data_IF_433542363524
#
_entry.id   IF_433542363524
#
_cell.length_a   1.000
_cell.length_b   1.000
_cell.length_c   1.000
_cell.angle_alpha   90.00
_cell.angle_beta   90.00
_cell.angle_gamma   90.00
#
_symmetry.space_group_name_H-M   'P 1'
#
loop_
_entity.id
_entity.type
_entity.pdbx_description
1 polymer ?
#
# COMPACT_ATOMS: atom_id res chain seq x y z
N UNK A 1 4.69 22.35 9.75
CA UNK A 1 5.21 20.88 9.41
C UNK A 1 5.88 21.04 7.91
N UNK A 2 7.71 21.23 7.68
CA UNK A 2 8.28 21.00 6.65
C UNK A 2 7.97 19.51 6.20
N UNK A 3 6.98 19.64 4.66
CA UNK A 3 6.98 18.23 3.81
C UNK A 3 8.05 18.21 3.46
N UNK A 4 8.73 16.79 3.35
CA UNK A 4 10.15 17.04 2.39
C UNK A 4 9.73 17.80 0.90
N UNK A 5 10.79 17.98 1.29
CA UNK A 5 10.35 19.03 -0.64
C UNK A 5 10.38 17.72 -1.73
N UNK A 6 9.38 17.59 -2.62
CA UNK A 6 9.06 16.54 -3.33
C UNK A 6 10.19 16.02 -4.36
N UNK A 7 11.08 15.00 -3.72
CA UNK A 7 12.17 14.89 -4.85
C UNK A 7 11.72 14.62 -6.23
N UNK A 8 10.98 14.07 -6.79
CA UNK A 8 10.93 14.03 -7.64
C UNK A 8 10.42 15.65 -8.73
N UNK A 9 9.73 15.98 -7.54
CA UNK A 9 9.47 17.88 -8.65
C UNK A 9 11.00 18.22 -8.17
N UNK A 10 11.87 18.20 -7.24
CA UNK A 10 13.23 18.91 -7.54
C UNK A 10 14.26 17.91 -8.90
N UNK A 11 13.86 17.30 -9.33
CA UNK A 11 14.47 16.93 -10.83
C UNK A 11 15.09 15.59 -10.31
N UNK A 12 14.73 14.68 -9.03
CA UNK A 12 15.49 13.71 -8.51
C UNK A 12 14.76 12.24 -9.06
N UNK A 13 14.45 12.37 -10.62
CA UNK A 13 13.87 10.92 -11.13
C UNK A 13 15.09 9.86 -10.91
N UNK A 14 14.59 8.60 -10.83
CA UNK A 14 14.81 7.32 -11.31
C UNK A 14 16.31 7.40 -11.97
N UNK A 15 16.16 8.19 -13.10
CA UNK A 15 17.38 8.49 -14.20
C UNK A 15 18.18 9.20 -13.61
N UNK A 16 18.09 10.26 -13.08
CA UNK A 16 19.18 11.20 -11.86
C UNK A 16 19.62 10.33 -10.98
N UNK A 17 18.82 9.04 -9.87
CA UNK A 17 19.34 8.59 -8.91
C UNK A 17 20.14 7.36 -10.04
N UNK A 18 19.98 6.90 -11.11
CA UNK A 18 21.06 5.68 -11.90
C UNK A 18 22.13 6.26 -12.26
N UNK A 19 22.00 7.54 -13.10
CA UNK A 19 23.35 8.00 -13.86
C UNK A 19 24.28 9.07 -13.61
N UNK A 20 23.55 9.38 -11.85
CA UNK A 20 24.59 10.32 -11.49
C UNK A 20 25.17 10.16 -10.81
N UNK A 21 26.91 10.11 -11.00
CA UNK A 21 27.48 10.47 -9.83
C UNK A 21 27.88 11.69 -9.39
N UNK A 22 27.03 12.20 -8.19
CA UNK A 22 27.05 13.32 -7.56
C UNK A 22 28.49 13.92 -7.61
N UNK A 23 28.55 15.05 -8.27
CA UNK A 23 29.94 15.81 -7.61
C UNK A 23 29.90 16.01 -5.81
N UNK A 24 29.03 16.00 -5.58
CA UNK A 24 28.82 16.26 -3.99
C UNK A 24 27.99 15.30 -3.22
N UNK A 25 27.81 14.70 -2.45
CA UNK A 25 26.74 13.92 -1.90
C UNK A 25 25.69 14.75 -0.92
N UNK A 26 24.34 14.43 -1.06
CA UNK A 26 23.55 14.87 -0.51
C UNK A 26 23.06 13.92 0.48
N UNK A 27 23.28 15.22 1.33
CA UNK A 27 22.32 14.91 2.80
C UNK A 27 21.07 14.88 3.54
N UNK A 28 20.56 14.00 3.28
CA UNK A 28 18.84 13.82 4.23
C UNK A 28 18.94 13.71 5.50
N UNK A 29 20.11 13.14 5.97
CA UNK A 29 19.93 13.03 7.61
C UNK A 29 20.16 14.08 8.11
N UNK A 30 19.57 14.39 9.27
CA UNK A 30 18.80 15.03 10.09
C UNK A 30 17.09 16.02 9.53
N UNK A 31 16.85 15.68 8.73
CA UNK A 31 15.76 15.99 8.39
C UNK A 31 14.58 15.47 8.99
N UNK A 32 13.38 15.61 9.01
CA UNK A 32 12.01 15.30 9.71
C UNK A 32 10.97 14.57 8.81
N UNK A 33 11.75 13.57 8.58
CA UNK A 33 10.76 12.22 7.20
C UNK A 33 9.84 11.77 7.90
N UNK A 34 8.78 11.86 7.29
CA UNK A 34 7.45 11.27 7.44
C UNK A 34 7.48 9.79 6.65
N UNK A 35 7.80 9.10 7.28
CA UNK A 35 7.89 6.92 6.54
C UNK A 35 6.56 7.12 6.06
N UNK A 36 5.85 7.52 5.49
CA UNK A 36 4.62 6.97 4.81
C UNK A 36 4.85 6.52 2.99
N UNK A 37 3.92 5.88 2.99
CA UNK A 37 3.44 5.69 1.20
C UNK A 37 4.45 7.22 0.30
N UNK A 38 4.42 8.10 0.65
CA UNK A 38 5.10 9.01 -0.29
C UNK A 38 6.82 8.98 -0.30
N UNK A 39 7.10 8.58 0.58
CA UNK A 39 8.73 8.33 1.47
C UNK A 39 8.88 7.09 0.28
N UNK A 40 8.15 5.91 0.85
CA UNK A 40 8.22 4.33 0.21
C UNK A 40 8.20 4.90 -1.23
N UNK A 41 7.28 4.95 -2.05
CA UNK A 41 7.43 5.17 -3.47
C UNK A 41 9.39 5.76 -3.73
N UNK A 42 9.67 6.69 -2.95
CA UNK A 42 11.39 7.09 -3.23
C UNK A 42 12.23 6.45 -2.29
N UNK A 43 12.10 5.83 -1.29
CA UNK A 43 13.38 5.17 -0.33
C UNK A 43 13.67 3.92 -1.11
N UNK A 44 13.43 3.11 -1.98
CA UNK A 44 13.82 2.19 -2.77
C UNK A 44 15.01 2.71 -3.59
N UNK A 45 14.84 3.56 -3.93
CA UNK A 45 16.02 4.38 -5.10
C UNK A 45 16.77 4.98 -4.23
N UNK A 46 16.21 5.59 -3.10
CA UNK A 46 17.61 6.18 -2.35
C UNK A 46 18.85 5.24 -1.76
N UNK A 47 17.97 3.59 -0.93
CA UNK A 47 18.73 2.65 -1.01
C UNK A 47 19.94 2.20 -1.96
N UNK A 48 19.05 2.29 -3.04
CA UNK A 48 19.45 1.82 -4.79
C UNK A 48 21.38 2.44 -4.11
N UNK A 49 20.45 3.91 -4.48
CA UNK A 49 21.65 5.24 -4.80
C UNK A 49 22.39 5.57 -3.60
N UNK A 50 22.82 4.43 -2.54
CA UNK A 50 23.13 5.25 -1.19
C UNK A 50 24.60 5.58 -1.26
N UNK A 51 25.53 5.54 -2.42
CA UNK A 51 26.35 6.14 -2.21
C UNK A 51 26.70 7.58 -2.66
N UNK A 52 25.62 7.61 -3.18
CA UNK A 52 24.99 9.40 -3.93
C UNK A 52 24.82 10.01 -2.32
N UNK A 53 24.28 9.65 -1.28
CA UNK A 53 23.87 10.60 -0.44
C UNK A 53 25.01 10.18 0.67
N UNK A 54 24.76 11.52 1.36
CA UNK A 54 26.10 11.47 2.95
C UNK A 54 24.86 11.09 3.99
N UNK A 55 25.65 10.29 5.43
CA UNK A 55 24.74 9.97 6.30
C UNK A 55 23.10 9.50 5.45
N UNK A 56 22.82 8.63 4.58
CA UNK A 56 21.75 8.23 4.38
C UNK A 56 20.90 6.81 5.26
N UNK A 57 22.06 6.27 5.57
CA UNK A 57 22.12 5.11 6.82
C UNK A 57 21.40 5.31 8.23
N UNK A 58 21.62 7.15 8.29
CA UNK A 58 21.19 7.24 9.77
C UNK A 58 20.20 8.01 9.86
N UNK A 59 19.31 8.44 8.65
CA UNK A 59 18.29 9.14 8.34
C UNK A 59 16.96 8.19 9.20
N UNK A 60 16.19 8.96 10.09
CA UNK A 60 15.38 8.13 11.14
C UNK A 60 13.78 9.36 10.91
N UNK A 61 13.17 8.15 10.73
CA UNK A 61 11.52 8.06 10.71
C UNK A 61 11.38 9.58 11.65
N UNK A 62 10.44 10.42 11.36
CA UNK A 62 9.78 10.98 12.91
C UNK A 62 8.22 11.14 13.06
N UNK A 63 7.62 10.74 11.61
CA UNK A 63 6.46 10.05 11.94
C UNK A 63 6.21 8.93 10.92
N UNK A 64 5.57 8.28 10.67
CA UNK A 64 4.05 8.01 11.43
C UNK A 64 4.42 7.17 13.36
N UNK A 65 3.48 7.16 13.89
CA UNK A 65 3.92 6.27 15.53
C UNK A 65 4.33 5.14 15.29
N UNK A 66 3.76 4.43 14.20
CA UNK A 66 4.55 3.29 14.75
C UNK A 66 6.02 3.09 13.82
N UNK A 67 6.68 3.83 13.11
CA UNK A 67 7.58 3.79 12.53
C UNK A 67 8.76 5.18 12.90
N UNK A 68 8.15 5.82 14.31
CA UNK A 68 8.67 6.83 15.11
C UNK A 68 10.15 6.22 15.80
N UNK A 69 11.11 7.04 15.05
CA UNK A 69 12.73 6.81 15.86
C UNK A 69 13.39 5.63 14.70
N UNK A 70 12.65 4.76 14.13
CA UNK A 70 13.08 3.85 13.28
C UNK A 70 14.30 3.91 12.18
N UNK A 71 15.22 3.68 11.59
CA UNK A 71 15.89 3.72 10.66
C UNK A 71 15.52 3.31 9.56
N UNK A 72 15.30 4.13 8.53
CA UNK A 72 14.75 3.99 6.89
C UNK A 72 14.95 2.72 6.29
N UNK A 73 16.41 2.68 6.54
CA UNK A 73 17.35 1.48 6.17
C UNK A 73 16.52 0.23 7.10
N UNK A 74 16.19 0.28 8.16
CA UNK A 74 16.07 -1.29 8.35
C UNK A 74 14.58 -1.42 8.71
N UNK A 75 13.93 -0.52 8.00
CA UNK A 75 12.09 -0.77 8.16
C UNK A 75 12.04 -1.45 6.46
N UNK A 76 10.70 -2.32 6.71
CA UNK A 76 10.52 -3.48 5.79
C UNK A 76 9.90 -2.23 4.41
N UNK A 77 10.22 -2.51 3.45
CA UNK A 77 9.59 -1.75 2.41
C UNK A 77 7.61 -1.70 2.44
N UNK A 78 7.18 -2.78 2.99
CA UNK A 78 5.82 -2.89 2.85
C UNK A 78 5.27 -2.26 4.50
N UNK A 79 6.03 -1.18 5.22
CA UNK A 79 5.49 -0.85 6.42
C UNK A 79 5.21 0.85 5.85
N UNK A 80 5.97 1.29 4.43
CA UNK A 80 5.50 2.78 4.20
C UNK A 80 4.02 2.79 3.54
N UNK A 81 3.64 2.81 3.94
CA UNK A 81 1.85 3.16 3.91
C UNK A 81 0.97 4.18 4.01
N UNK A 82 0.09 4.72 3.25
CA UNK A 82 -0.56 5.65 3.38
C UNK A 82 -2.19 5.19 3.95
N UNK A 83 -2.79 5.50 4.91
CA UNK A 83 -4.07 5.10 5.34
C UNK A 83 -4.91 5.92 4.72
N UNK A 84 -6.17 4.93 4.02
CA UNK A 84 -7.59 5.26 3.33
C UNK A 84 -8.58 5.72 3.87
N UNK A 85 -9.17 6.52 4.14
CA UNK A 85 -10.14 6.96 5.39
C UNK A 85 -11.52 6.57 4.49
N UNK A 86 -12.37 6.12 5.58
CA UNK A 86 -13.93 5.92 5.15
C UNK A 86 -14.69 7.39 4.15
N UNK A 87 -14.04 8.56 4.04
CA UNK A 87 -14.73 9.28 2.57
C UNK A 87 -13.90 9.26 1.58
N UNK A 88 -12.81 8.35 1.53
CA UNK A 88 -12.02 7.84 0.49
C UNK A 88 -13.20 6.16 -0.01
N UNK A 89 -14.39 5.96 0.15
CA UNK A 89 -14.71 4.87 0.04
C UNK A 89 -14.01 3.51 0.48
N UNK A 90 -13.35 3.87 1.80
CA UNK A 90 -12.84 2.26 2.77
C UNK A 90 -13.74 1.97 3.54
N UNK A 91 -14.54 0.56 3.39
CA UNK A 91 -15.52 -0.04 4.12
C UNK A 91 -16.04 0.07 5.50
N UNK A 92 -16.92 0.46 6.08
CA UNK A 92 -17.07 0.67 7.47
C UNK A 92 -16.09 -0.58 8.22
N UNK A 93 -15.74 -0.14 9.24
CA UNK A 93 -14.68 -1.15 10.00
C UNK A 93 -13.89 -2.16 9.43
N UNK A 94 -13.40 -1.31 8.15
CA UNK A 94 -12.29 -2.21 7.58
C UNK A 94 -10.94 -1.13 7.15
N UNK A 95 -9.66 -1.46 6.94
CA UNK A 95 -8.73 -0.76 7.70
C UNK A 95 -7.99 -0.93 6.36
N UNK A 96 -7.92 0.15 5.31
CA UNK A 96 -7.42 0.39 3.94
C UNK A 96 -6.17 1.32 4.04
N UNK A 97 -5.05 0.45 2.50
CA UNK A 97 -4.17 1.53 2.81
C UNK A 97 -3.38 1.58 1.69
N UNK A 98 -2.66 2.36 1.36
CA UNK A 98 -1.78 2.50 0.02
C UNK A 98 -0.66 1.69 0.47
N UNK A 99 0.23 0.48 -0.64
CA UNK A 99 1.48 -0.13 -0.33
C UNK A 99 2.33 0.30 -1.28
N UNK A 100 2.53 1.25 -1.78
CA UNK A 100 3.54 1.15 -3.31
C UNK A 100 4.64 0.50 -3.08
N UNK A 101 5.52 -0.62 -2.50
CA UNK A 101 6.34 -1.37 -2.46
C UNK A 101 5.78 -2.43 -2.97
N UNK A 102 4.40 -2.92 -3.59
CA UNK A 102 3.93 -3.75 -4.53
C UNK A 102 2.57 -2.94 -4.80
N UNK A 103 2.82 -1.79 -5.53
CA UNK A 103 2.01 -1.22 -6.30
C UNK A 103 0.03 -1.56 -6.23
N UNK A 104 0.12 -1.68 -5.31
CA UNK A 104 -1.16 -2.08 -4.64
C UNK A 104 -2.23 -1.16 -3.42
N UNK A 105 -3.32 -1.20 -3.59
CA UNK A 105 -4.31 -1.13 -2.42
C UNK A 105 -4.64 -2.06 -1.76
N UNK A 106 -4.82 -2.23 -0.25
CA UNK A 106 -4.77 -3.04 0.59
C UNK A 106 -5.97 -2.55 1.46
N UNK A 107 -7.43 -3.64 1.10
CA UNK A 107 -8.73 -3.40 1.58
C UNK A 107 -9.18 -4.24 2.99
N UNK A 108 -8.44 -4.13 3.86
CA UNK A 108 -8.33 -5.18 5.05
C UNK A 108 -10.20 -5.15 5.70
N UNK A 109 -10.78 -6.24 5.53
CA UNK A 109 -11.87 -5.96 6.32
C UNK A 109 -12.22 -7.51 6.64
N UNK A 110 -10.75 -8.04 7.37
CA UNK A 110 -10.85 -9.38 7.87
C UNK A 110 -11.79 -9.59 9.33
N UNK A 111 -12.07 -10.80 9.80
CA UNK A 111 -12.79 -11.19 11.53
C UNK A 111 -13.51 -9.61 11.44
N UNK A 112 -14.39 -8.52 10.77
CA UNK A 112 -15.33 -8.06 10.52
C UNK A 112 -16.98 -8.39 10.64
N UNK A 113 -17.04 -9.70 10.86
CA UNK A 113 -18.73 -10.50 11.04
C UNK A 113 -19.23 -9.79 9.96
N UNK A 114 -18.69 -9.77 8.69
CA UNK A 114 -19.71 -9.29 7.59
C UNK A 114 -20.63 -10.56 7.28
N UNK A 115 -21.67 -10.23 7.07
CA UNK A 115 -22.18 -11.22 6.16
C UNK A 115 -22.60 -11.34 4.66
N UNK A 116 -22.09 -9.87 4.18
CA UNK A 116 -22.84 -9.81 2.67
C UNK A 116 -21.20 -8.95 2.34
N UNK A 117 -20.54 -8.76 1.35
CA UNK A 117 -19.48 -8.32 0.79
C UNK A 117 -19.97 -6.49 0.52
N UNK A 118 -18.93 -6.11 1.47
CA UNK A 118 -19.02 -4.43 0.99
C UNK A 118 -20.00 -4.08 -0.71
N UNK A 119 -20.40 -2.98 -0.35
CA UNK A 119 -20.71 -2.66 -1.65
C UNK A 119 -19.97 -1.39 -2.21
N UNK A 120 -19.11 -1.19 -1.45
CA UNK A 120 -17.84 0.02 -2.13
C UNK A 120 -17.24 -0.25 -1.39
N UNK A 121 -15.40 -0.06 -2.08
CA UNK A 121 -14.63 0.06 -2.52
C UNK A 121 -13.43 1.54 -2.80
N UNK A 122 -12.51 1.32 -2.05
CA UNK A 122 -11.46 2.52 -2.79
C UNK A 122 -11.74 2.59 -3.85
N UNK A 123 -11.05 3.55 -4.91
CA UNK A 123 -11.57 4.01 -6.71
C UNK A 123 -10.20 3.31 -6.68
N UNK A 124 -9.13 3.34 -6.29
CA UNK A 124 -7.75 3.20 -6.94
C UNK A 124 -8.08 1.95 -7.73
N UNK A 125 -6.87 1.40 -8.92
CA UNK A 125 -6.32 0.33 -9.43
C UNK A 125 -5.70 -0.60 -8.12
N UNK A 126 -5.71 -1.93 -8.76
CA UNK A 126 -4.81 -2.87 -8.09
C UNK A 126 -5.01 -3.57 -6.52
N UNK A 127 -6.10 -3.20 -6.44
CA UNK A 127 -7.00 -3.98 -5.00
C UNK A 127 -6.90 -4.95 -4.35
N UNK A 128 -5.88 -5.43 -2.95
CA UNK A 128 -6.12 -6.53 -2.41
C UNK A 128 -6.80 -6.42 -1.31
N UNK A 129 -7.58 -7.35 -1.84
CA UNK A 129 -9.09 -7.49 -1.01
C UNK A 129 -8.78 -8.61 0.36
N UNK A 130 -8.92 -8.51 1.24
CA UNK A 130 -8.89 -9.11 2.39
C UNK A 130 -10.46 -9.52 3.03
N UNK A 131 -11.26 -9.74 2.99
CA UNK A 131 -12.34 -10.55 3.68
C UNK A 131 -12.40 -11.34 4.41
N UNK A 132 -11.90 -12.06 4.58
CA UNK A 132 -11.30 -13.53 5.20
C UNK A 132 -11.89 -13.61 6.79
N UNK A 133 -12.30 -14.84 7.29
CA UNK A 133 -13.05 -14.73 8.53
C UNK A 133 -14.05 -14.15 8.90
N UNK A 134 -15.16 -14.32 8.13
CA UNK A 134 -16.25 -13.22 7.97
C UNK A 134 -17.43 -14.74 8.07
N UNK A 135 -18.64 -14.03 7.85
CA UNK A 135 -20.04 -14.65 7.54
C UNK A 135 -20.39 -14.98 6.44
N UNK A 136 -19.87 -14.34 5.19
CA UNK A 136 -20.38 -14.24 3.81
C UNK A 136 -20.73 -15.49 3.25
N UNK A 137 -21.90 -15.63 2.63
CA UNK A 137 -22.62 -16.50 1.95
C UNK A 137 -22.83 -16.77 0.42
N UNK A 138 -22.80 -15.76 -0.07
CA UNK A 138 -22.33 -15.15 -1.61
C UNK A 138 -21.42 -14.56 -2.25
N UNK A 139 -20.68 -15.04 -3.02
CA UNK A 139 -19.25 -14.39 -3.44
C UNK A 139 -20.22 -13.57 -5.24
N UNK A 140 -20.91 -12.46 -4.90
CA UNK A 140 -21.91 -11.45 -5.73
C UNK A 140 -20.97 -10.86 -6.01
N UNK A 141 -21.14 -10.49 -7.61
CA UNK A 141 -20.86 -9.51 -8.58
C UNK A 141 -20.91 -8.28 -7.61
N UNK A 142 -19.43 -7.34 -7.66
CA UNK A 142 -19.35 -5.81 -7.21
C UNK A 142 -18.52 -4.76 -8.29
N UNK A 143 -18.64 -4.12 -8.31
CA UNK A 143 -18.23 -3.05 -9.27
C UNK A 143 -16.46 -2.84 -9.28
N UNK A 144 -16.16 -2.94 -7.83
CA UNK A 144 -14.80 -2.82 -7.40
C UNK A 144 -13.96 -4.21 -7.77
N UNK A 145 -14.68 -5.51 -8.11
CA UNK A 145 -14.10 -6.52 -8.81
C UNK A 145 -13.35 -6.38 -10.05
N UNK A 146 -13.57 -5.46 -11.15
CA UNK A 146 -12.75 -5.02 -12.39
C UNK A 146 -11.93 -4.25 -11.90
N UNK A 147 -10.98 -3.95 -10.87
CA UNK A 147 -10.07 -3.54 -10.48
C UNK A 147 -9.54 -4.49 -9.60
N UNK A 148 -9.88 -5.63 -9.02
CA UNK A 148 -9.46 -6.33 -7.80
C UNK A 148 -8.16 -6.94 -8.84
N UNK A 149 -7.31 -7.24 -7.88
CA UNK A 149 -6.21 -8.17 -8.60
C UNK A 149 -6.64 -9.48 -7.71
N UNK A 150 -6.74 -9.49 -6.37
CA UNK A 150 -6.56 -10.72 -5.34
C UNK A 150 -7.65 -10.61 -4.65
N UNK A 151 -9.15 -11.44 -4.58
CA UNK A 151 -9.50 -11.17 -2.90
C UNK A 151 -9.65 -12.66 -2.67
N UNK A 152 -9.67 -12.57 -1.13
CA UNK A 152 -9.23 -13.53 0.26
C UNK A 152 -10.58 -13.59 0.55
N UNK A 153 -11.33 -14.65 0.78
CA UNK A 153 -12.74 -14.94 1.26
C UNK A 153 -12.38 -16.25 1.94
N UNK A 154 -11.52 -16.87 2.25
CA UNK A 154 -11.30 -18.02 3.40
C UNK A 154 -12.08 -18.05 4.69
N UNK A 155 -12.34 -18.91 5.24
CA UNK A 155 -13.00 -19.18 6.28
C UNK A 155 -14.22 -18.17 6.54
N UNK A 156 -15.20 -18.21 5.35
CA UNK A 156 -16.33 -17.64 5.22
C UNK A 156 -17.30 -18.95 4.70
N UNK A 157 -18.84 -18.83 4.68
CA UNK A 157 -19.55 -19.85 4.55
C UNK A 157 -20.24 -19.50 3.14
N UNK A 158 -19.12 -19.56 1.89
CA UNK A 158 -19.63 -19.36 0.75
C UNK A 158 -20.61 -20.22 0.46
N UNK A 159 -21.59 -20.33 0.04
CA UNK A 159 -22.23 -21.26 -0.79
C UNK A 159 -22.40 -21.27 -1.73
N UNK A 160 -22.60 -20.01 -2.58
CA UNK A 160 -22.42 -19.51 -4.21
C UNK A 160 -21.57 -18.75 -4.81
N UNK A 161 -21.36 -18.75 -5.70
CA UNK A 161 -20.74 -17.78 -6.60
C UNK A 161 -20.98 -16.89 -7.63
N UNK A 162 -21.71 -15.73 -7.97
CA UNK A 162 -22.09 -15.58 -9.21
C UNK A 162 -21.56 -15.63 -10.31
N UNK A 163 -22.29 -16.00 -11.46
CA UNK A 163 -21.57 -16.65 -12.90
C UNK A 163 -20.86 -15.41 -13.18
N UNK A 164 -20.82 -13.71 -13.13
CA UNK A 164 -20.23 -12.96 -13.93
C UNK A 164 -18.90 -12.65 -13.28
N UNK A 165 -18.79 -13.44 -11.94
CA UNK A 165 -17.61 -13.52 -11.56
C UNK A 165 -16.19 -14.13 -12.59
N UNK A 166 -16.82 -15.05 -12.87
CA UNK A 166 -16.12 -15.86 -14.30
C UNK A 166 -15.24 -14.92 -15.16
N UNK A 167 -15.96 -14.38 -15.67
CA UNK A 167 -15.87 -13.11 -16.64
C UNK A 167 -14.44 -12.29 -15.93
N UNK A 168 -14.00 -11.94 -15.23
CA UNK A 168 -13.21 -10.71 -14.17
C UNK A 168 -12.06 -11.23 -14.88
N UNK A 169 -11.83 -10.25 -15.78
CA UNK A 169 -10.23 -10.62 -16.10
C UNK A 169 -9.19 -10.13 -15.49
N UNK A 170 -9.26 -9.43 -14.73
CA UNK A 170 -8.18 -8.81 -13.20
C UNK A 170 -8.24 -9.40 -12.11
N UNK A 171 -8.80 -10.15 -11.96
CA UNK A 171 -9.24 -10.63 -10.70
C UNK A 171 -8.07 -12.00 -11.21
N UNK A 172 -7.17 -12.62 -10.56
CA UNK A 172 -6.25 -13.33 -10.60
C UNK A 172 -5.78 -14.61 -9.43
N UNK A 173 -6.48 -13.73 -8.48
CA UNK A 173 -6.29 -14.57 -7.16
C UNK A 173 -7.33 -14.84 -6.40
N UNK A 174 -7.96 -16.04 -6.24
CA UNK A 174 -9.38 -15.91 -5.47
C UNK A 174 -9.47 -17.28 -4.43
N UNK A 175 -8.69 -16.41 -2.82
CA UNK A 175 -9.12 -17.66 -2.03
C UNK A 175 -10.95 -17.90 -1.48
N UNK A 176 -11.00 -19.11 -2.17
CA UNK A 176 -12.48 -19.68 -1.34
C UNK A 176 -12.24 -20.07 -0.30
N UNK A 177 -13.24 -20.63 0.91
CA UNK A 177 -12.81 -21.53 2.25
C UNK A 177 -12.66 -22.96 1.74
N UNK A 178 -11.86 -23.17 2.62
CA UNK A 178 -11.93 -24.51 2.46
C UNK A 178 -12.70 -26.11 2.35
#
# INVERSE_FOLDING_TARGET
>A
MSELPNLLKLGFTLGTFLSASFKYPLSLYKNPIRCDCKFGRIIKHIKFAAKNFEGVRRIICKDPPLLRGERTFNISEDLFTCDIAMENKCPPECYCYEQPSRSRVVVNCSSTRKHKMPSICPQQDDLDINFSHNFISVFEYRTYLNRTYSINLSNNRIASVDPFIYGIIKLRNINLPA
#
